data_IF_816804237907
#
_entry.id   IF_816804237907
#
_cell.length_a   1.000
_cell.length_b   1.000
_cell.length_c   1.000
_cell.angle_alpha   90.00
_cell.angle_beta   90.00
_cell.angle_gamma   90.00
#
_symmetry.space_group_name_H-M   'P 1'
#
loop_
_entity.id
_entity.type
_entity.pdbx_description
1 polymer ?
#
# COMPACT_ATOMS: atom_id res chain seq x y z
N UNK A 1 -6.58 9.40 -15.89
CA UNK A 1 -6.32 8.40 -16.47
C UNK A 1 -7.72 8.22 -17.06
N UNK A 2 -7.60 8.03 -18.32
CA UNK A 2 -8.60 7.69 -19.36
C UNK A 2 -7.80 6.00 -19.81
N UNK A 3 -9.24 5.51 -19.29
CA UNK A 3 -9.50 4.24 -19.83
C UNK A 3 -10.52 3.80 -20.69
N UNK A 4 -9.74 3.69 -22.23
CA UNK A 4 -10.58 3.42 -23.19
C UNK A 4 -10.70 1.54 -23.14
N UNK A 5 -12.24 1.49 -23.38
CA UNK A 5 -12.72 -0.05 -23.65
C UNK A 5 -13.46 -0.31 -25.01
N UNK A 6 -13.04 -1.16 -25.85
CA UNK A 6 -13.62 -2.10 -26.67
C UNK A 6 -14.21 -3.07 -26.77
N UNK A 7 -15.31 -3.59 -27.31
CA UNK A 7 -16.34 -4.90 -26.86
C UNK A 7 -15.76 -5.06 -25.52
N UNK A 8 -16.07 -4.63 -24.35
CA UNK A 8 -16.24 -4.75 -22.76
C UNK A 8 -14.28 -5.16 -22.81
N UNK A 9 -13.48 -4.67 -22.86
CA UNK A 9 -12.03 -5.01 -22.81
C UNK A 9 -11.60 -3.56 -22.85
N UNK A 10 -10.59 -3.75 -22.05
CA UNK A 10 -9.51 -2.43 -21.42
C UNK A 10 -8.57 -2.51 -22.79
N UNK A 11 -8.77 -1.55 -23.66
CA UNK A 11 -7.54 -1.69 -24.77
C UNK A 11 -6.82 -0.18 -24.54
N UNK A 12 -6.98 0.37 -24.04
CA UNK A 12 -5.97 1.36 -23.72
C UNK A 12 -5.59 2.10 -22.07
N UNK A 13 -4.98 2.39 -21.67
CA UNK A 13 -4.66 3.29 -20.70
C UNK A 13 -3.99 4.73 -21.22
N UNK A 14 -4.59 6.25 -21.17
CA UNK A 14 -3.71 7.38 -21.26
C UNK A 14 -4.03 7.66 -20.09
N UNK A 15 -2.44 7.93 -19.89
CA UNK A 15 -2.25 8.61 -18.12
C UNK A 15 -1.64 10.31 -18.97
N UNK A 16 -2.15 11.03 -18.21
CA UNK A 16 -1.76 12.67 -18.36
C UNK A 16 -1.16 13.01 -16.94
N UNK A 17 -0.12 13.82 -16.98
CA UNK A 17 0.23 14.76 -16.32
C UNK A 17 -0.39 16.20 -16.50
N UNK A 18 -0.37 16.45 -15.00
CA UNK A 18 -0.97 18.06 -15.11
C UNK A 18 -0.42 18.86 -14.58
N UNK A 19 0.12 20.05 -14.89
CA UNK A 19 0.38 20.72 -14.74
C UNK A 19 0.63 22.07 -14.63
N UNK A 20 0.87 22.81 -13.71
CA UNK A 20 -0.38 24.07 -12.90
C UNK A 20 -1.01 23.82 -11.70
N UNK A 21 -2.28 24.53 -11.86
CA UNK A 21 -3.49 24.41 -11.13
C UNK A 21 -4.18 23.07 -11.29
N UNK A 22 -4.17 22.00 -10.71
CA UNK A 22 -5.05 21.18 -11.35
C UNK A 22 -6.61 21.70 -10.63
N UNK A 23 -7.83 20.79 -10.99
CA UNK A 23 -9.08 20.75 -10.41
C UNK A 23 -9.23 19.59 -9.89
N UNK A 24 -10.16 19.00 -9.04
CA UNK A 24 -10.80 18.29 -8.39
C UNK A 24 -11.07 16.55 -9.44
N UNK A 25 -11.51 17.23 -10.57
CA UNK A 25 -11.64 16.04 -11.73
C UNK A 25 -10.47 15.48 -12.02
N UNK A 26 -9.15 16.31 -11.72
CA UNK A 26 -8.17 15.98 -12.50
C UNK A 26 -7.10 14.84 -11.34
N UNK A 27 -7.55 14.45 -9.99
CA UNK A 27 -7.39 14.03 -9.22
C UNK A 27 -7.70 12.25 -9.62
N UNK A 28 -6.75 11.56 -9.89
CA UNK A 28 -6.68 10.11 -10.26
C UNK A 28 -6.65 9.29 -8.79
N UNK A 29 -7.55 8.62 -8.21
CA UNK A 29 -7.98 7.89 -7.30
C UNK A 29 -7.53 6.36 -7.59
N UNK A 30 -7.07 6.03 -8.71
CA UNK A 30 -6.87 4.36 -9.02
C UNK A 30 -5.91 4.16 -8.19
N UNK A 31 -4.70 4.67 -7.93
CA UNK A 31 -3.14 4.21 -7.19
C UNK A 31 -3.79 3.98 -5.49
N UNK A 32 -4.87 4.55 -5.00
CA UNK A 32 -5.57 4.73 -3.68
C UNK A 32 -6.30 3.63 -3.89
N UNK A 33 -6.92 3.56 -4.91
CA UNK A 33 -8.14 2.04 -4.94
C UNK A 33 -6.81 0.75 -4.75
N UNK A 34 -5.96 0.65 -5.48
CA UNK A 34 -4.97 -0.55 -5.48
C UNK A 34 -4.55 -0.54 -4.26
N UNK A 35 -4.30 0.49 -3.60
CA UNK A 35 -3.41 0.45 -2.11
C UNK A 35 -4.86 0.21 -1.38
N UNK A 36 -5.77 0.55 -1.29
CA UNK A 36 -6.62 0.12 -0.59
C UNK A 36 -7.19 -1.74 -0.52
N UNK A 37 -6.94 -1.90 -2.06
CA UNK A 37 -7.18 -3.28 -2.29
C UNK A 37 -6.12 -4.21 -1.91
N UNK A 38 -5.07 -3.68 -1.75
CA UNK A 38 -3.26 -4.75 -1.13
C UNK A 38 -3.49 -4.50 0.17
N UNK A 39 -3.89 -3.46 1.00
CA UNK A 39 -3.99 -3.32 2.42
C UNK A 39 -5.00 -4.18 3.05
N UNK A 40 -6.29 -4.19 2.28
CA UNK A 40 -7.81 -4.79 3.12
C UNK A 40 -7.23 -6.46 2.80
N UNK A 41 -6.33 -6.90 1.54
CA UNK A 41 -6.00 -8.27 1.52
C UNK A 41 -4.96 -9.25 2.33
N UNK A 42 -4.07 -8.07 2.54
CA UNK A 42 -2.70 -8.59 3.12
C UNK A 42 -3.03 -8.38 4.66
N UNK A 43 -4.07 -7.28 5.47
CA UNK A 43 -4.29 -7.77 6.86
C UNK A 43 -5.24 -8.96 6.70
N UNK A 44 -6.15 -9.60 5.93
CA UNK A 44 -7.39 -10.02 6.07
C UNK A 44 -7.41 -11.59 6.70
N UNK A 45 -6.26 -12.02 6.95
CA UNK A 45 -6.08 -13.34 7.62
C UNK A 45 -5.60 -12.39 9.48
N UNK A 46 -5.02 -11.71 9.42
CA UNK A 46 -4.58 -10.94 10.90
C UNK A 46 -6.20 -10.88 11.68
N UNK A 47 -6.81 -9.88 10.56
CA UNK A 47 -7.85 -9.31 11.49
C UNK A 47 -9.48 -10.06 11.50
N UNK A 48 -9.37 -11.58 11.67
CA UNK A 48 -10.57 -12.57 11.69
C UNK A 48 -10.06 -13.85 11.64
N UNK A 49 -11.11 -15.08 12.30
CA UNK A 49 -9.99 -16.09 12.49
C UNK A 49 -10.04 -16.93 11.17
N UNK A 50 -11.13 -16.70 10.09
CA UNK A 50 -10.93 -17.33 9.20
C UNK A 50 -11.47 -16.82 8.07
N UNK A 51 -11.72 -17.13 6.68
CA UNK A 51 -12.55 -15.78 5.74
C UNK A 51 -13.94 -16.04 6.25
N UNK A 52 -14.71 -16.93 6.57
CA UNK A 52 -16.11 -16.87 7.12
C UNK A 52 -16.76 -16.08 8.04
N UNK A 53 -15.32 -15.69 9.06
CA UNK A 53 -15.88 -14.69 9.83
C UNK A 53 -15.80 -13.20 9.64
N UNK A 54 -16.72 -12.61 10.24
CA UNK A 54 -16.48 -10.86 10.30
C UNK A 54 -14.60 -10.91 10.52
N UNK A 55 -14.32 -9.12 10.08
CA UNK A 55 -13.46 -8.68 10.44
C UNK A 55 -13.20 -7.77 11.94
N UNK A 56 -12.56 -7.99 12.53
CA UNK A 56 -12.85 -7.03 13.75
C UNK A 56 -12.26 -5.67 13.61
N UNK A 57 -12.88 -4.49 14.08
CA UNK A 57 -12.73 -2.48 13.66
C UNK A 57 -11.54 -3.08 14.73
N UNK A 58 -10.70 -3.05 15.98
CA UNK A 58 -9.99 -2.85 16.88
C UNK A 58 -8.40 -3.92 16.02
N UNK A 59 -8.97 -5.20 15.67
CA UNK A 59 -7.95 -5.76 14.94
C UNK A 59 -7.44 -4.63 13.54
N UNK A 60 -8.35 -4.37 12.32
CA UNK A 60 -7.96 -4.11 11.85
C UNK A 60 -7.07 -2.68 11.69
N UNK A 61 -7.64 -1.70 12.86
CA UNK A 61 -6.67 -0.74 13.69
C UNK A 61 -5.27 -0.89 13.62
N UNK A 62 -5.31 -1.74 14.70
CA UNK A 62 -3.86 -2.53 15.11
C UNK A 62 -3.22 -3.24 13.92
N UNK A 63 -3.78 -3.39 12.82
CA UNK A 63 -2.94 -4.53 12.08
C UNK A 63 -2.77 -3.20 10.77
N UNK A 64 -3.55 -2.54 10.61
CA UNK A 64 -2.92 -1.63 9.69
C UNK A 64 -1.20 -0.76 10.00
N UNK A 65 -0.84 -0.50 10.75
CA UNK A 65 0.48 -0.07 11.51
C UNK A 65 1.31 -0.64 11.07
N UNK A 66 1.35 -2.14 11.34
CA UNK A 66 1.86 -3.47 10.92
C UNK A 66 2.37 -3.26 9.40
N UNK A 67 0.76 -2.84 8.65
CA UNK A 67 0.72 -3.01 7.39
C UNK A 67 1.53 -2.02 7.02
N UNK A 68 1.36 -0.76 7.14
CA UNK A 68 2.26 0.19 6.60
C UNK A 68 3.73 0.37 7.04
N UNK A 69 4.11 0.02 8.29
CA UNK A 69 6.00 -1.18 8.42
C UNK A 69 5.97 -2.02 7.76
N UNK A 70 5.54 -3.03 7.70
CA UNK A 70 5.78 -3.73 6.36
C UNK A 70 6.05 -3.23 4.51
N UNK A 71 4.95 -2.33 4.68
CA UNK A 71 4.96 -2.39 3.02
C UNK A 71 5.90 -0.90 2.67
N UNK A 72 6.00 0.09 3.74
CA UNK A 72 6.88 1.20 3.30
C UNK A 72 8.69 0.93 3.89
N UNK A 73 8.79 -0.04 4.76
CA UNK A 73 10.20 -0.08 5.18
C UNK A 73 10.75 -1.32 4.74
N UNK A 74 9.74 -2.39 4.96
CA UNK A 74 10.32 -4.24 4.40
C UNK A 74 10.21 -4.35 2.72
N UNK A 75 9.21 -4.15 2.39
CA UNK A 75 8.76 -4.97 0.84
C UNK A 75 9.01 -3.81 0.08
N UNK A 76 10.41 -4.49 -0.41
CA UNK A 76 10.75 -4.23 -1.66
C UNK A 76 10.29 -4.28 -2.87
N UNK A 77 10.24 -3.50 -3.78
CA UNK A 77 9.87 -3.57 -5.40
C UNK A 77 10.75 -4.31 -6.35
N UNK A 78 10.46 -4.61 -7.47
CA UNK A 78 11.57 -5.00 -8.46
C UNK A 78 12.84 -4.53 -8.60
N UNK A 79 13.02 -3.46 -8.15
CA UNK A 79 14.27 -2.73 -8.11
C UNK A 79 15.29 -2.41 -6.84
N UNK A 80 14.68 -3.94 -5.98
CA UNK A 80 14.84 -3.74 -4.36
C UNK A 80 15.49 -2.47 -3.79
N UNK A 81 14.36 -1.91 -3.96
CA UNK A 81 14.15 -0.53 -2.85
C UNK A 81 12.79 -0.64 -1.95
N UNK A 82 12.64 0.00 -1.19
CA UNK A 82 11.22 0.18 -0.05
C UNK A 82 10.61 1.60 -0.46
N UNK A 83 9.31 2.11 -0.77
CA UNK A 83 9.43 3.51 -0.65
C UNK A 83 10.02 4.43 0.61
N UNK A 84 10.41 3.84 1.86
CA UNK A 84 10.70 4.59 2.61
C UNK A 84 12.62 4.97 1.99
N UNK A 85 13.36 4.22 1.42
CA UNK A 85 14.14 4.48 0.69
C UNK A 85 14.23 5.37 -0.44
N UNK A 86 13.38 5.74 -1.19
CA UNK A 86 12.76 6.33 -2.38
C UNK A 86 12.55 8.18 -1.62
N UNK A 87 12.25 7.87 -0.30
CA UNK A 87 12.27 9.55 0.06
C UNK A 87 13.22 9.73 0.88
N UNK A 88 14.46 8.90 1.15
CA UNK A 88 15.78 9.23 1.30
C UNK A 88 15.34 9.11 3.26
N UNK A 89 14.47 8.32 3.54
CA UNK A 89 14.42 8.10 5.13
C UNK A 89 14.75 6.90 5.70
N UNK A 90 15.54 6.24 4.63
CA UNK A 90 16.23 5.29 5.25
C UNK A 90 17.27 4.37 4.15
N UNK A 91 18.61 4.16 4.63
CA UNK A 91 19.38 3.69 3.30
C UNK A 91 19.25 2.03 3.26
N UNK A 92 18.80 1.31 4.15
CA UNK A 92 18.26 -0.37 3.78
C UNK A 92 17.12 -0.40 3.99
N UNK A 93 16.53 -1.58 3.35
CA UNK A 93 15.24 -2.48 3.78
C UNK A 93 15.52 -2.55 5.12
N UNK A 94 14.70 -2.41 6.09
CA UNK A 94 14.06 -3.09 7.34
C UNK A 94 13.85 -4.52 7.28
N UNK A 95 14.58 -5.45 8.09
CA UNK A 95 13.51 -7.00 8.09
C UNK A 95 13.02 -6.79 9.27
N UNK A 96 12.06 -8.20 9.79
CA UNK A 96 11.23 -8.52 10.57
C UNK A 96 12.45 -9.12 11.83
N UNK A 97 13.37 -8.80 11.91
CA UNK A 97 14.74 -9.55 13.29
C UNK A 97 15.14 -8.36 13.31
N UNK A 98 15.46 -7.09 12.94
CA UNK A 98 15.80 -5.98 13.34
C UNK A 98 14.64 -5.12 13.92
N UNK A 99 13.26 -5.49 12.68
CA UNK A 99 12.05 -4.96 13.63
C UNK A 99 11.41 -5.72 15.12
N UNK A 100 11.57 -6.48 15.06
CA UNK A 100 11.05 -7.76 17.07
C UNK A 100 12.48 -7.50 17.68
N UNK A 101 13.64 -7.42 17.18
CA UNK A 101 14.51 -6.71 18.24
C UNK A 101 14.10 -6.27 19.20
N UNK A 102 14.28 -6.96 20.65
CA UNK A 102 13.98 -5.83 21.70
C UNK A 102 14.90 -4.64 21.76
N UNK A 103 14.64 -3.54 21.55
CA UNK A 103 15.05 -2.03 22.02
C UNK A 103 14.72 -2.12 24.02
N UNK A 104 15.51 -2.41 24.27
CA UNK A 104 15.53 -2.16 25.62
C UNK A 104 15.94 -0.55 25.54
N UNK A 105 14.37 0.08 25.48
CA UNK A 105 14.60 1.23 26.34
C UNK A 105 14.48 1.35 27.40
N UNK A 106 16.43 1.73 27.87
CA UNK A 106 16.56 2.34 29.15
C UNK A 106 15.87 3.88 29.28
#
# INVERSE_FOLDING_TARGET
MIKTKSGGKLVKINRQWIVGEGTINDIQTSQIENMNGIARGSQSILVRKTKSFAKKIDRVDMMYELFQVHRNFMKQDKNKTTPSMKEDIQDTPLNWVDFLKPHYQT
#
